data_IF_112429472367
#
_entry.id   IF_112429472367
#
_cell.length_a   1.000
_cell.length_b   1.000
_cell.length_c   1.000
_cell.angle_alpha   90.00
_cell.angle_beta   90.00
_cell.angle_gamma   90.00
#
_symmetry.space_group_name_H-M   'P 1'
#
loop_
_entity.id
_entity.type
_entity.pdbx_description
1 polymer ?
#
# COMPACT_ATOMS: atom_id res chain seq x y z
N UNK A 1 14.45 -31.95 33.47
CA UNK A 1 13.23 -30.92 33.43
C UNK A 1 14.18 -30.17 32.55
N UNK A 2 14.30 -30.52 30.97
CA UNK A 2 14.84 -29.39 30.73
C UNK A 2 13.70 -28.08 29.96
N UNK A 3 14.15 -27.02 30.35
CA UNK A 3 13.29 -25.68 29.70
C UNK A 3 13.82 -25.36 28.08
N UNK A 4 12.93 -25.51 27.15
CA UNK A 4 13.23 -24.98 26.44
C UNK A 4 12.69 -23.65 26.01
N UNK A 5 13.46 -22.66 26.01
CA UNK A 5 13.42 -21.35 26.02
C UNK A 5 13.41 -20.80 24.15
N UNK A 6 11.75 -20.45 24.11
CA UNK A 6 11.41 -20.06 22.68
C UNK A 6 11.75 -19.02 22.53
N UNK A 7 12.91 -18.93 21.73
CA UNK A 7 13.25 -17.70 21.61
C UNK A 7 12.33 -16.80 20.22
N UNK A 8 11.50 -15.91 20.72
CA UNK A 8 11.12 -15.08 20.06
C UNK A 8 11.88 -14.09 19.00
N UNK A 9 12.12 -14.61 18.08
CA UNK A 9 12.93 -13.48 17.47
C UNK A 9 11.71 -12.47 16.94
N UNK A 10 12.27 -11.53 17.97
CA UNK A 10 11.38 -9.64 17.22
C UNK A 10 12.47 -9.02 16.06
N UNK A 11 11.65 -9.21 15.40
CA UNK A 11 12.01 -8.29 13.87
C UNK A 11 10.96 -6.83 14.44
N UNK A 12 12.33 -6.22 13.96
CA UNK A 12 11.49 -4.73 14.91
C UNK A 12 12.37 -4.21 13.28
N UNK A 13 11.18 -3.93 12.21
CA UNK A 13 11.25 -3.75 10.61
C UNK A 13 10.85 -1.85 11.23
N UNK A 14 12.05 -0.94 10.87
CA UNK A 14 11.66 0.31 11.15
C UNK A 14 11.34 1.14 9.42
N UNK A 15 10.08 0.38 9.17
CA UNK A 15 9.72 1.55 8.00
C UNK A 15 9.67 3.30 8.14
N UNK A 16 10.24 3.50 7.13
CA UNK A 16 10.40 4.99 7.22
C UNK A 16 8.87 5.33 7.03
N UNK A 17 8.31 6.24 8.14
CA UNK A 17 7.06 6.13 8.71
C UNK A 17 6.33 6.43 7.51
N UNK A 18 6.49 7.88 6.48
CA UNK A 18 5.64 7.92 5.87
C UNK A 18 5.42 7.87 4.39
N UNK A 19 6.18 7.13 3.63
CA UNK A 19 6.90 6.46 2.31
C UNK A 19 6.56 4.73 1.96
N UNK A 20 6.57 4.29 3.56
CA UNK A 20 6.57 2.91 3.31
C UNK A 20 4.93 2.40 2.72
N UNK A 21 5.17 1.50 1.71
CA UNK A 21 3.84 0.59 0.79
C UNK A 21 3.48 -0.38 1.71
N UNK A 22 3.64 -0.74 2.88
CA UNK A 22 3.02 -1.10 3.84
C UNK A 22 2.16 -0.47 4.93
N UNK A 23 2.17 0.88 4.54
CA UNK A 23 1.15 1.90 5.04
C UNK A 23 -0.45 1.38 4.16
N UNK A 24 -0.82 0.40 4.36
CA UNK A 24 -1.80 -0.17 3.72
C UNK A 24 -2.75 -0.48 4.11
N UNK A 25 -4.13 -0.86 4.12
CA UNK A 25 -4.85 -2.05 4.94
C UNK A 25 -4.57 -3.76 4.43
N UNK A 26 -3.99 -4.81 5.29
CA UNK A 26 -4.18 -5.92 4.80
C UNK A 26 -4.57 -6.57 3.55
N UNK A 27 -5.93 -5.60 3.89
CA UNK A 27 -6.88 -6.52 2.50
C UNK A 27 -6.51 -6.07 0.99
N UNK A 28 -5.88 -4.75 0.92
CA UNK A 28 -5.39 -4.71 -0.62
C UNK A 28 -4.32 -5.78 -1.19
N UNK A 29 -3.32 -6.22 -0.02
CA UNK A 29 -2.38 -7.00 -0.33
C UNK A 29 -2.94 -8.54 -0.63
N UNK A 30 -4.28 -8.75 0.26
CA UNK A 30 -4.79 -10.17 -0.20
C UNK A 30 -6.09 -10.05 -1.31
N UNK A 31 -6.22 -8.97 -2.01
CA UNK A 31 -6.53 -8.35 -3.12
C UNK A 31 -6.30 -8.95 -4.21
N UNK A 32 -4.29 -8.23 -3.77
CA UNK A 32 -3.53 -8.27 -4.92
C UNK A 32 -3.07 -9.93 -5.62
N UNK A 33 -2.50 -11.08 -4.34
CA UNK A 33 -2.67 -12.30 -4.71
C UNK A 33 -4.09 -12.71 -5.59
N UNK A 34 -5.36 -12.69 -4.65
CA UNK A 34 -6.53 -13.21 -5.37
C UNK A 34 -6.34 -13.07 -6.83
N UNK A 35 -6.16 -11.19 -7.38
CA UNK A 35 -5.86 -10.88 -8.48
C UNK A 35 -4.88 -11.99 -9.34
N UNK A 36 -3.87 -11.91 -8.70
CA UNK A 36 -2.70 -12.41 -9.45
C UNK A 36 -2.97 -14.10 -9.45
N UNK A 37 -3.38 -15.09 -8.68
CA UNK A 37 -3.69 -16.18 -8.71
C UNK A 37 -4.99 -16.14 -9.96
N UNK A 38 -5.70 -15.11 -10.07
CA UNK A 38 -7.20 -15.55 -11.15
C UNK A 38 -6.63 -14.74 -12.50
N UNK A 39 -5.22 -14.29 -12.49
CA UNK A 39 -4.61 -13.96 -13.65
C UNK A 39 -5.77 -12.42 -13.76
N UNK A 40 -6.10 -11.44 -13.10
CA UNK A 40 -6.81 -10.53 -12.87
C UNK A 40 -6.09 -9.01 -13.33
N UNK A 41 -5.23 -8.70 -14.53
CA UNK A 41 -4.41 -7.73 -14.52
C UNK A 41 -4.24 -6.75 -15.47
N UNK A 42 -5.83 -6.82 -15.77
CA UNK A 42 -6.33 -5.56 -16.52
C UNK A 42 -6.57 -4.35 -15.97
N UNK A 43 -6.32 -3.36 -16.52
CA UNK A 43 -6.78 -1.48 -16.60
C UNK A 43 -7.60 -1.57 -15.41
N UNK A 44 -7.69 -1.15 -14.55
CA UNK A 44 -8.52 -0.83 -13.48
C UNK A 44 -9.08 0.73 -13.95
N UNK A 45 -10.45 1.34 -13.37
CA UNK A 45 -10.05 2.64 -13.02
C UNK A 45 -10.98 3.06 -11.76
N UNK A 46 -10.09 3.80 -10.69
CA UNK A 46 -11.02 4.41 -9.58
C UNK A 46 -11.70 5.94 -9.50
N UNK A 47 -12.22 5.80 -8.65
CA UNK A 47 -12.64 7.53 -8.44
C UNK A 47 -12.62 7.68 -7.06
N UNK A 48 -12.20 9.10 -6.12
CA UNK A 48 -12.10 9.33 -4.92
C UNK A 48 -13.01 10.59 -4.76
N UNK A 49 -13.75 10.98 -4.05
CA UNK A 49 -15.26 11.75 -4.27
C UNK A 49 -15.65 12.08 -2.55
N UNK A 50 -15.99 12.84 -2.54
CA UNK A 50 -17.18 13.45 -1.03
C UNK A 50 -18.32 13.05 -1.15
N UNK A 51 -18.91 12.10 -0.77
CA UNK A 51 -20.23 11.96 -0.39
C UNK A 51 -21.79 13.07 -0.50
N UNK A 52 -21.03 13.55 0.92
CA UNK A 52 -21.36 14.38 1.74
C UNK A 52 -20.59 15.92 2.37
N UNK A 53 -21.10 16.75 2.98
CA UNK A 53 -20.24 17.77 3.51
C UNK A 53 -20.70 17.66 4.89
N UNK A 54 -20.11 18.23 5.94
CA UNK A 54 -20.68 18.68 7.46
C UNK A 54 -21.76 19.86 7.33
N UNK A 55 -22.67 19.52 8.23
CA UNK A 55 -23.74 20.83 7.72
C UNK A 55 -23.52 22.13 7.97
N UNK A 56 -22.19 21.96 8.75
CA UNK A 56 -22.11 23.66 8.67
C UNK A 56 -20.54 24.00 7.34
N UNK A 57 -20.32 22.93 6.57
CA UNK A 57 -19.50 23.64 5.49
C UNK A 57 -20.12 23.44 3.98
N UNK A 58 -20.42 24.43 3.41
CA UNK A 58 -20.82 24.33 1.63
C UNK A 58 -19.75 24.22 0.79
N UNK A 59 -18.40 24.13 1.03
CA UNK A 59 -17.76 23.51 -0.02
C UNK A 59 -16.23 23.06 1.08
N UNK A 60 -15.62 22.37 -0.09
CA UNK A 60 -14.49 21.96 0.55
C UNK A 60 -13.12 22.54 -0.76
N UNK A 61 -11.99 22.45 0.01
CA UNK A 61 -11.06 23.25 -0.11
C UNK A 61 -9.66 21.62 -0.98
N UNK A 62 -9.63 21.49 -2.01
CA UNK A 62 -8.63 20.61 -2.62
C UNK A 62 -7.14 20.88 -2.26
N UNK A 63 -6.54 19.94 -1.39
CA UNK A 63 -5.06 19.88 -0.86
C UNK A 63 -4.42 18.60 -0.79
N UNK A 64 -3.29 18.77 -1.00
CA UNK A 64 -2.44 18.00 -0.83
C UNK A 64 -2.41 16.52 -1.51
N UNK A 65 -2.28 17.06 -3.03
CA UNK A 65 -2.17 16.59 -4.36
C UNK A 65 -0.93 16.56 -5.00
N UNK A 66 0.39 17.10 -4.65
CA UNK A 66 1.67 16.89 -4.65
C UNK A 66 2.10 16.17 -3.65
N UNK A 67 1.70 15.78 -2.78
CA UNK A 67 2.27 14.76 -1.20
C UNK A 67 1.74 13.48 -2.32
N UNK A 68 0.35 13.16 -2.66
CA UNK A 68 -0.14 12.58 -3.52
C UNK A 68 0.51 11.60 -4.29
N UNK A 69 1.32 12.97 -5.43
CA UNK A 69 1.80 12.20 -6.26
C UNK A 69 3.53 11.91 -6.30
N UNK A 70 3.98 12.38 -5.41
CA UNK A 70 5.37 12.26 -4.91
C UNK A 70 5.54 11.05 -4.47
N UNK A 71 4.36 10.44 -3.05
CA UNK A 71 3.94 9.15 -2.62
C UNK A 71 3.74 8.27 -4.15
N UNK A 72 3.20 8.59 -5.05
CA UNK A 72 2.70 7.36 -6.22
C UNK A 72 4.15 7.50 -6.84
N UNK A 73 5.05 8.28 -7.22
CA UNK A 73 6.15 8.38 -8.20
C UNK A 73 7.00 7.55 -7.26
N UNK A 74 7.20 7.74 -6.21
CA UNK A 74 7.93 7.00 -5.30
C UNK A 74 7.81 5.75 -4.54
N UNK A 75 6.66 5.10 -4.78
CA UNK A 75 5.74 4.02 -4.65
C UNK A 75 6.60 2.60 -4.82
N UNK A 76 7.23 1.84 -4.18
CA UNK A 76 7.59 0.45 -3.95
C UNK A 76 7.81 0.00 -2.43
N UNK A 77 8.44 -1.07 -2.97
CA UNK A 77 8.45 -2.10 -1.50
C UNK A 77 9.81 -2.14 -1.52
N UNK A 78 10.25 -1.63 -0.27
CA UNK A 78 11.74 -2.19 0.12
C UNK A 78 11.96 -3.79 -0.11
N UNK A 79 13.33 -3.95 0.25
CA UNK A 79 14.11 -5.24 0.31
C UNK A 79 13.02 -5.83 1.64
N UNK A 80 13.65 -4.84 2.61
CA UNK A 80 12.89 -5.04 4.45
C UNK A 80 12.09 -5.53 4.38
N UNK A 81 10.76 -4.99 3.39
CA UNK A 81 8.91 -4.82 3.45
C UNK A 81 8.90 -6.16 3.41
N UNK A 82 9.73 -6.69 1.93
CA UNK A 82 9.23 -7.91 1.27
C UNK A 82 9.75 -8.99 1.92
N UNK A 83 10.87 -8.77 2.91
CA UNK A 83 11.46 -9.92 3.80
C UNK A 83 10.74 -10.17 4.81
N UNK A 84 10.28 -8.82 5.52
CA UNK A 84 8.82 -8.87 6.16
C UNK A 84 7.46 -9.56 6.15
N UNK A 85 7.20 -9.73 4.35
CA UNK A 85 6.34 -10.19 4.72
C UNK A 85 6.30 -11.63 4.23
N UNK A 86 7.63 -11.99 3.87
CA UNK A 86 7.88 -13.66 3.61
C UNK A 86 7.89 -14.17 4.76
N UNK A 87 8.40 -13.62 5.85
CA UNK A 87 8.30 -14.03 7.71
C UNK A 87 6.71 -14.64 7.54
N UNK A 88 6.03 -13.77 6.76
CA UNK A 88 4.70 -13.85 7.76
C UNK A 88 4.12 -15.39 7.44
N UNK A 89 4.57 -15.81 6.31
CA UNK A 89 4.13 -17.24 5.68
C UNK A 89 2.84 -17.07 4.67
N UNK A 90 2.15 -16.20 4.71
CA UNK A 90 0.90 -15.49 4.36
C UNK A 90 0.67 -15.20 2.89
N UNK A 91 1.75 -15.16 2.18
CA UNK A 91 2.02 -14.35 0.58
C UNK A 91 2.76 -15.56 -0.12
N UNK A 92 2.50 -15.91 -1.04
CA UNK A 92 2.92 -16.82 -2.58
C UNK A 92 4.43 -15.92 -2.76
N UNK A 93 5.02 -16.70 -3.03
CA UNK A 93 6.51 -16.42 -3.82
C UNK A 93 6.23 -15.59 -4.79
N UNK A 94 5.21 -16.15 -5.95
CA UNK A 94 5.14 -15.32 -6.62
C UNK A 94 4.18 -13.63 -6.53
N UNK A 95 3.17 -13.37 -5.65
CA UNK A 95 2.93 -12.14 -4.95
C UNK A 95 4.46 -11.55 -4.77
N UNK A 96 5.02 -11.78 -3.86
CA UNK A 96 5.98 -11.60 -3.27
C UNK A 96 7.11 -11.27 -4.39
N UNK A 97 7.78 -11.49 -4.95
CA UNK A 97 8.16 -11.07 -6.30
C UNK A 97 7.38 -10.38 -7.38
N UNK A 98 6.17 -10.55 -7.07
CA UNK A 98 5.17 -9.42 -8.43
C UNK A 98 5.74 -7.90 -7.11
N UNK A 99 5.45 -7.95 -6.16
CA UNK A 99 5.54 -6.29 -5.12
C UNK A 99 6.90 -5.79 -5.15
N UNK A 100 7.97 -6.81 -5.47
CA UNK A 100 9.50 -6.29 -5.71
C UNK A 100 9.91 -5.94 -6.71
N UNK A 101 8.99 -6.04 -7.59
CA UNK A 101 9.08 -5.23 -8.73
C UNK A 101 7.80 -4.25 -9.03
N UNK A 102 7.09 -3.82 -8.18
CA UNK A 102 5.83 -2.75 -8.24
C UNK A 102 6.33 -1.70 -8.56
N UNK A 103 5.71 -0.78 -9.76
CA UNK A 103 6.26 0.64 -9.72
C UNK A 103 4.21 0.99 -9.71
N UNK A 104 4.71 1.87 -9.53
CA UNK A 104 2.88 3.14 -10.35
C UNK A 104 3.10 3.49 -11.62
N UNK A 105 2.32 2.89 -12.44
CA UNK A 105 2.67 3.18 -14.26
C UNK A 105 1.25 3.90 -14.73
N UNK A 106 0.51 4.24 -13.73
CA UNK A 106 -1.21 4.56 -13.48
C UNK A 106 -0.91 6.88 -14.33
N UNK A 107 -1.91 6.67 -14.48
CA UNK A 107 -2.87 7.98 -14.82
C UNK A 107 -3.23 8.70 -13.57
N UNK A 108 -2.94 9.91 -13.28
CA UNK A 108 -3.48 10.72 -12.25
C UNK A 108 -4.43 11.79 -13.09
N UNK A 109 -5.63 11.63 -13.03
CA UNK A 109 -6.53 13.28 -13.23
C UNK A 109 -7.31 13.40 -11.64
N UNK A 110 -6.96 15.21 -11.63
CA UNK A 110 -6.99 15.46 -10.62
C UNK A 110 -7.87 17.06 -10.74
N UNK A 111 -8.20 17.46 -10.08
CA UNK A 111 -8.41 19.23 -9.51
C UNK A 111 -7.24 19.99 -9.28
N UNK A 112 -6.58 21.18 -9.90
CA UNK A 112 -5.98 22.09 -8.98
C UNK A 112 -6.25 21.96 -7.21
N UNK A 113 -4.85 22.01 -6.85
CA UNK A 113 -5.18 22.61 -5.43
C UNK A 113 -5.43 23.77 -4.76
N UNK A 114 -6.23 24.07 -4.25
CA UNK A 114 -6.82 25.37 -3.75
C UNK A 114 -8.14 25.79 -4.09
N UNK A 115 -9.04 24.49 -5.23
CA UNK A 115 -10.17 24.49 -6.01
C UNK A 115 -10.91 24.21 -4.55
#
# INVERSE_FOLDING_TARGET
MSNVERSATSFKYRADKFNSALLTDLYQLNMIQAYLDHGKTDTAVFEFFVRKLPVQRKFLIVAGLEQALAFLEGLHFSAGEIEWLESTGRFSRRMLDYLAGLRFEGDVHAMPEGT
#
